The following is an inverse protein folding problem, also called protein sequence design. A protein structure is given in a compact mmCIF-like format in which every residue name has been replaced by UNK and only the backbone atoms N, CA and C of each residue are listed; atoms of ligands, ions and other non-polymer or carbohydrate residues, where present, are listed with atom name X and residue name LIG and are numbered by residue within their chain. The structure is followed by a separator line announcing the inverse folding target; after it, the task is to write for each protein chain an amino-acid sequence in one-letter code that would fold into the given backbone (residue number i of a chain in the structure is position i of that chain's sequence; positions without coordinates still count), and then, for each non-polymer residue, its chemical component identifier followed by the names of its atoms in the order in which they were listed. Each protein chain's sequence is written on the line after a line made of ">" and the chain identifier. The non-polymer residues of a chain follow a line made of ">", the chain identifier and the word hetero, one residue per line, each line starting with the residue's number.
data_IF_631690071181
#
_entry.id   IF_631690071181
#
_cell.length_a   1.000
_cell.length_b   1.000
_cell.length_c   1.000
_cell.angle_alpha   90.00
_cell.angle_beta   90.00
_cell.angle_gamma   90.00
#
_symmetry.space_group_name_H-M   'P 1'
#
loop_
_entity.id
_entity.type
_entity.pdbx_description
1 polymer ?
#
# COMPACT_ATOMS: atom_id res chain seq x y z
N UNK A 1 12.51 1.09 14.40
CA UNK A 1 11.80 0.78 15.75
C UNK A 1 11.54 -0.36 15.68
N UNK A 2 11.71 -1.62 17.27
CA UNK A 2 11.51 -2.40 17.17
C UNK A 2 9.94 -3.07 17.09
N UNK A 3 9.14 -2.32 17.52
CA UNK A 3 7.45 -2.39 17.08
C UNK A 3 7.08 -2.14 15.83
N UNK A 4 8.46 -1.72 14.88
CA UNK A 4 7.62 -1.55 13.23
C UNK A 4 7.78 -2.87 13.35
N UNK A 5 8.72 -3.90 12.72
CA UNK A 5 9.06 -5.58 13.24
C UNK A 5 8.07 -6.24 13.61
N UNK A 6 7.93 -6.08 14.46
CA UNK A 6 6.39 -6.79 15.19
C UNK A 6 5.24 -6.99 14.46
N UNK A 7 4.87 -5.75 13.98
CA UNK A 7 3.89 -5.34 12.85
C UNK A 7 4.02 -6.05 11.47
N UNK A 8 5.17 -5.66 10.95
CA UNK A 8 5.63 -6.25 9.35
C UNK A 8 5.27 -5.21 8.98
N UNK A 9 5.16 -3.73 8.95
CA UNK A 9 5.21 -2.21 8.44
C UNK A 9 6.85 -1.82 8.54
N UNK A 10 7.78 -2.34 8.79
CA UNK A 10 9.15 -2.29 8.57
C UNK A 10 9.70 -1.62 7.19
N UNK A 11 8.85 -1.99 6.33
CA UNK A 11 8.84 -2.02 5.09
C UNK A 11 8.76 -0.52 4.88
N UNK A 12 7.60 0.31 5.26
CA UNK A 12 6.61 1.81 5.26
C UNK A 12 7.99 2.87 5.19
N UNK A 13 7.61 3.19 4.42
CA UNK A 13 8.82 4.65 4.05
C UNK A 13 8.67 5.32 5.28
N UNK A 14 7.05 5.62 5.36
CA UNK A 14 6.88 6.60 6.20
C UNK A 14 7.54 5.99 8.01
N UNK A 15 7.96 5.07 8.19
CA UNK A 15 8.17 4.76 9.54
C UNK A 15 9.74 4.15 9.34
N UNK A 16 10.59 4.47 8.40
CA UNK A 16 11.69 3.60 8.08
C UNK A 16 12.38 5.09 8.76
N UNK A 17 13.83 4.52 9.22
CA UNK A 17 14.88 5.59 9.44
C UNK A 17 15.57 5.84 8.55
N UNK A 18 16.43 6.85 8.20
CA UNK A 18 17.22 7.47 7.04
C UNK A 18 18.12 6.40 6.69
N UNK A 19 18.43 5.64 5.77
CA UNK A 19 19.27 4.48 5.15
C UNK A 19 19.51 4.48 3.60
N UNK A 20 19.67 3.62 2.91
CA UNK A 20 20.15 4.13 1.48
C UNK A 20 18.77 2.89 0.79
N UNK A 21 18.41 1.80 1.69
CA UNK A 21 16.94 1.26 1.63
C UNK A 21 16.14 2.30 1.68
N UNK A 22 15.72 3.51 2.66
CA UNK A 22 14.59 4.84 2.40
C UNK A 22 15.32 5.57 1.61
N UNK A 23 16.37 5.82 1.28
CA UNK A 23 16.67 6.66 -0.05
C UNK A 23 16.17 5.86 -1.61
N UNK A 24 16.57 4.81 -1.54
CA UNK A 24 15.95 4.06 -2.98
C UNK A 24 14.62 3.90 -3.01
N UNK A 25 13.37 3.49 -1.68
CA UNK A 25 12.05 3.38 -1.83
C UNK A 25 11.80 5.07 -2.76
N UNK A 26 12.30 6.17 -1.57
CA UNK A 26 11.87 7.45 -1.71
C UNK A 26 12.32 7.82 -3.27
N UNK A 27 13.19 7.10 -3.96
CA UNK A 27 13.81 7.65 -5.07
C UNK A 27 12.59 7.69 -5.71
N UNK A 28 12.26 6.03 -5.79
CA UNK A 28 11.31 5.24 -6.38
C UNK A 28 10.06 5.76 -6.83
N UNK A 29 9.27 6.27 -5.19
CA UNK A 29 8.10 7.02 -5.26
C UNK A 29 8.21 8.59 -5.97
N UNK A 30 9.51 8.71 -6.03
CA UNK A 30 9.60 10.32 -6.60
C UNK A 30 9.28 10.45 -7.80
N UNK A 31 10.15 9.44 -8.75
CA UNK A 31 10.09 8.93 -9.84
C UNK A 31 8.96 8.39 -10.37
N UNK A 32 8.35 8.00 -9.65
CA UNK A 32 6.65 7.35 -10.36
C UNK A 32 5.93 8.68 -10.10
N UNK A 33 6.07 9.63 -9.24
CA UNK A 33 4.92 10.61 -8.74
C UNK A 33 5.33 12.37 -9.22
N UNK A 34 6.21 11.93 -9.64
CA UNK A 34 6.70 13.61 -9.88
C UNK A 34 5.83 14.14 -10.82
N UNK A 35 6.00 15.73 -11.07
CA UNK A 35 4.77 16.89 -11.90
C UNK A 35 4.98 16.37 -13.03
N UNK A 36 6.37 15.93 -13.66
CA UNK A 36 6.22 15.57 -15.33
C UNK A 36 5.74 14.07 -15.77
N UNK A 37 5.37 13.47 -14.85
CA UNK A 37 5.10 11.98 -15.09
C UNK A 37 3.21 12.19 -15.13
N UNK A 38 3.24 12.87 -13.41
CA UNK A 38 1.65 12.88 -13.27
C UNK A 38 0.13 13.33 -14.62
N UNK A 39 0.82 14.11 -15.52
CA UNK A 39 -0.20 14.12 -16.67
C UNK A 39 -0.42 12.23 -17.43
N UNK A 40 0.29 11.62 -17.10
CA UNK A 40 0.44 10.34 -17.81
C UNK A 40 -0.96 9.77 -17.31
N UNK A 41 -1.45 10.29 -15.42
CA UNK A 41 -2.26 9.74 -15.16
C UNK A 41 -3.54 10.20 -15.60
N UNK A 42 -3.90 11.47 -15.97
CA UNK A 42 -5.18 11.79 -16.30
C UNK A 42 -6.42 11.37 -16.96
N UNK A 43 -6.09 10.62 -18.02
CA UNK A 43 -7.16 9.77 -18.57
C UNK A 43 -7.65 8.75 -17.73
N UNK A 44 -6.80 8.28 -16.85
CA UNK A 44 -7.38 6.79 -16.16
C UNK A 44 -8.27 7.74 -14.56
N UNK A 45 -7.40 8.77 -13.92
CA UNK A 45 -8.43 9.77 -13.33
C UNK A 45 -8.98 9.99 -13.83
N UNK A 46 -9.72 10.75 -15.38
CA UNK A 46 -10.94 10.70 -15.79
C UNK A 46 -11.79 9.84 -15.48
N UNK A 47 -11.29 8.44 -16.14
CA UNK A 47 -12.01 7.10 -16.12
C UNK A 47 -12.34 7.35 -14.90
N UNK A 48 -11.53 6.42 -13.79
CA UNK A 48 -12.28 6.32 -12.84
C UNK A 48 -13.02 7.37 -12.33
N UNK A 49 -12.84 8.74 -12.49
CA UNK A 49 -13.99 10.03 -12.08
C UNK A 49 -15.48 9.73 -12.56
N UNK A 50 -15.63 9.06 -13.93
CA UNK A 50 -16.99 9.03 -14.39
C UNK A 50 -17.60 7.75 -13.90
N UNK A 51 -16.81 6.18 -13.28
CA UNK A 51 -17.11 5.57 -12.66
C UNK A 51 -17.66 6.27 -11.51
N UNK A 52 -17.12 6.70 -10.12
CA UNK A 52 -17.45 7.90 -9.33
C UNK A 52 -18.93 8.42 -9.50
N UNK A 53 -19.64 9.22 -10.42
CA UNK A 53 -20.23 9.76 -10.91
C UNK A 53 -21.66 8.99 -11.03
N UNK A 54 -21.23 7.63 -12.27
CA UNK A 54 -22.46 6.93 -12.08
C UNK A 54 -22.66 5.94 -10.93
N UNK A 55 -21.78 5.62 -9.75
CA UNK A 55 -22.51 5.39 -8.59
C UNK A 55 -22.73 5.95 -7.64
N UNK A 56 -22.35 7.48 -7.29
CA UNK A 56 -23.46 8.41 -7.01
C UNK A 56 -24.37 8.56 -7.10
N UNK A 57 -25.16 8.45 -8.59
CA UNK A 57 -26.01 8.65 -9.36
C UNK A 57 -27.21 7.75 -9.38
N UNK A 58 -26.28 6.42 -9.58
CA UNK A 58 -27.51 5.10 -8.94
C UNK A 58 -27.59 4.29 -7.58
N UNK A 59 -26.79 5.28 -6.50
CA UNK A 59 -26.73 5.03 -5.42
C UNK A 59 -26.61 6.38 -3.80
N UNK A 60 -27.18 7.62 -4.33
CA UNK A 60 -26.23 8.54 -3.37
C UNK A 60 -25.93 8.36 -1.78
N UNK A 61 -26.85 7.24 -1.05
CA UNK A 61 -26.56 7.30 0.12
C UNK A 61 -25.40 6.70 0.17
N UNK A 62 -25.38 6.04 -0.26
CA UNK A 62 -23.64 5.34 -0.02
C UNK A 62 -22.47 5.74 -0.46
N UNK A 63 -23.07 7.19 -0.95
CA UNK A 63 -21.33 8.07 -0.84
C UNK A 63 -20.39 7.46 -0.38
N UNK A 64 -20.43 7.82 0.96
CA UNK A 64 -18.74 7.33 2.04
C UNK A 64 -18.36 5.96 1.07
N UNK A 65 -19.04 4.85 0.93
CA UNK A 65 -18.30 3.60 0.16
C UNK A 65 -17.20 4.05 -1.11
N UNK A 66 -18.56 4.85 -2.16
CA UNK A 66 -17.85 5.32 -3.50
C UNK A 66 -17.32 6.02 -3.43
N UNK A 67 -16.66 6.84 -2.51
CA UNK A 67 -15.42 7.74 -1.84
C UNK A 67 -14.47 6.62 -1.72
N UNK A 68 -14.68 5.55 -0.88
CA UNK A 68 -13.67 4.53 -0.45
C UNK A 68 -13.20 3.85 -1.67
N UNK A 69 -13.68 3.07 -2.24
CA UNK A 69 -13.71 2.03 -3.41
C UNK A 69 -13.21 3.11 -4.80
N UNK A 70 -13.48 4.51 -4.93
CA UNK A 70 -12.95 5.44 -6.48
C UNK A 70 -11.76 5.45 -5.74
N UNK A 71 -10.81 6.09 -4.38
CA UNK A 71 -10.04 5.69 -3.93
C UNK A 71 -8.99 4.89 -4.70
N UNK A 72 -9.57 3.49 -3.90
CA UNK A 72 -8.19 2.27 -3.96
C UNK A 72 -8.29 2.32 -5.39
N UNK A 73 -9.27 2.58 -6.18
CA UNK A 73 -9.34 1.96 -7.69
C UNK A 73 -8.10 3.26 -7.98
N UNK A 74 -8.10 4.21 -7.91
CA UNK A 74 -7.40 5.27 -8.69
C UNK A 74 -6.09 4.63 -8.08
N UNK A 75 -5.70 4.73 -7.10
CA UNK A 75 -4.05 4.10 -6.50
C UNK A 75 -4.31 2.34 -7.01
N UNK A 76 -4.72 1.83 -6.94
CA UNK A 76 -4.49 0.60 -7.33
C UNK A 76 -4.42 0.31 -8.82
N UNK A 77 -4.94 1.31 -9.47
CA UNK A 77 -4.47 1.55 -11.07
C UNK A 77 -2.92 2.14 -11.46
N UNK A 78 -3.32 3.52 -10.53
CA UNK A 78 -1.76 3.84 -10.74
C UNK A 78 -0.30 3.26 -10.22
N UNK A 79 -0.49 2.26 -9.40
CA UNK A 79 0.81 1.45 -8.71
C UNK A 79 0.81 0.42 -9.65
N UNK A 80 -0.39 -0.71 -9.42
CA UNK A 80 -0.40 -1.63 -10.12
C UNK A 80 -0.94 -2.07 -11.18
N UNK A 81 -1.57 -1.81 -12.33
CA UNK A 81 -2.08 -1.23 -13.53
C UNK A 81 -3.47 -2.42 -13.07
N UNK A 82 -4.08 -2.63 -11.83
CA UNK A 82 -5.39 -3.00 -11.53
C UNK A 82 -6.46 -2.30 -12.17
N UNK A 83 -7.19 -2.77 -12.78
CA UNK A 83 -8.91 -2.55 -13.35
C UNK A 83 -9.79 -3.20 -11.97
N UNK A 84 -9.89 -2.08 -10.95
CA UNK A 84 -11.24 -2.44 -10.11
C UNK A 84 -12.36 -2.29 -10.55
N UNK A 85 -13.27 -3.49 -10.06
CA UNK A 85 -14.63 -3.80 -10.17
C UNK A 85 -15.37 -2.34 -9.83
N UNK A 86 -15.83 -1.61 -10.20
CA UNK A 86 -17.01 -0.74 -10.32
C UNK A 86 -17.39 -0.50 -8.70
N UNK A 87 -17.80 -1.60 -8.19
CA UNK A 87 -18.22 -1.64 -6.98
C UNK A 87 -17.74 -3.28 -6.77
N UNK A 88 -17.36 -3.09 -5.28
CA UNK A 88 -17.58 -4.23 -4.63
C UNK A 88 -16.30 -5.52 -5.01
N UNK A 89 -15.43 -4.65 -5.33
CA UNK A 89 -14.32 -4.67 -5.65
C UNK A 89 -13.36 -5.65 -4.28
N UNK A 90 -13.21 -7.00 -4.71
CA UNK A 90 -12.66 -7.56 -3.51
C UNK A 90 -10.99 -7.90 -3.23
N UNK A 91 -10.33 -7.37 -4.23
CA UNK A 91 -8.82 -6.74 -3.72
C UNK A 91 -8.87 -5.54 -3.10
N UNK A 92 -9.63 -5.02 -3.51
CA UNK A 92 -9.80 -3.10 -3.00
C UNK A 92 -10.33 -3.68 -1.18
N UNK A 93 -11.52 -4.21 -1.52
CA UNK A 93 -12.09 -3.96 -0.24
C UNK A 93 -11.06 -4.74 0.58
N UNK A 94 -10.86 -5.87 0.20
CA UNK A 94 -9.58 -6.89 1.64
C UNK A 94 -8.71 -6.17 2.09
N UNK A 95 -8.06 -5.75 1.17
CA UNK A 95 -6.83 -4.56 1.45
C UNK A 95 -6.94 -3.24 2.16
N UNK A 96 -8.14 -2.78 2.05
CA UNK A 96 -8.74 -1.30 2.70
C UNK A 96 -8.82 -1.93 4.37
N UNK A 97 -9.69 -3.34 4.54
CA UNK A 97 -10.39 -3.83 5.42
C UNK A 97 -8.84 -4.12 6.19
N UNK A 98 -7.62 -5.09 6.11
CA UNK A 98 -6.84 -5.18 6.12
C UNK A 98 -5.49 -3.61 6.83
N UNK A 99 -5.70 -2.37 6.16
CA UNK A 99 -5.11 -1.20 6.61
C UNK A 99 -5.76 -0.96 7.66
N UNK A 100 -7.44 -0.41 7.50
CA UNK A 100 -8.24 -0.46 8.82
C UNK A 100 -7.83 -1.07 10.28
N UNK A 101 -7.88 -2.55 9.97
CA UNK A 101 -6.96 -3.43 11.31
C UNK A 101 -5.49 -2.76 11.99
N UNK A 102 -4.85 -2.37 10.63
CA UNK A 102 -3.68 -2.57 11.40
C UNK A 102 -3.54 -0.90 11.60
N UNK A 103 -4.35 -0.22 11.75
CA UNK A 103 -3.89 1.45 11.60
C UNK A 103 -4.91 1.61 13.15
N UNK A 104 -6.25 0.66 13.75
CA UNK A 104 -6.91 0.81 14.90
C UNK A 104 -5.70 -0.34 15.54
N UNK A 105 -4.79 -0.70 15.23
CA UNK A 105 -4.19 -1.38 16.62
C UNK A 105 -3.03 -0.32 16.58
N UNK A 106 -2.60 0.36 15.57
CA UNK A 106 -0.79 0.84 15.89
C UNK A 106 -1.72 2.64 15.59
N UNK A 107 -2.66 2.79 16.80
CA UNK A 107 -2.82 4.12 16.95
C UNK A 107 -1.98 5.25 17.72
N UNK A 108 -1.29 6.47 17.48
CA UNK A 108 -0.38 7.25 17.40
C UNK A 108 0.60 6.86 19.11
N UNK A 109 -0.89 7.01 19.94
CA UNK A 109 -0.85 6.69 21.67
C UNK A 109 0.18 5.52 22.15
N UNK A 110 -0.46 4.43 21.19
CA UNK A 110 0.00 3.19 21.76
C UNK A 110 1.19 2.98 20.93
N UNK A 111 1.52 3.42 19.52
CA UNK A 111 2.82 3.66 19.19
C UNK A 111 3.84 4.46 20.17
N UNK A 112 3.66 5.43 20.41
CA UNK A 112 3.96 6.38 21.24
C UNK A 112 4.75 5.46 22.72
N UNK A 113 4.20 5.00 23.27
CA UNK A 113 4.37 4.34 24.86
C UNK A 113 5.32 2.89 24.34
N UNK A 114 5.67 2.14 23.20
CA UNK A 114 6.39 1.05 22.77
C UNK A 114 7.47 1.90 22.08
N UNK A 115 7.71 2.93 21.49
CA UNK A 115 8.68 3.49 21.03
C UNK A 115 9.68 4.05 21.97
N UNK A 116 8.75 4.86 23.65
CA UNK A 116 9.27 5.39 24.36
C UNK A 116 10.08 4.07 25.57
N UNK A 117 9.24 3.24 25.65
CA UNK A 117 9.64 2.11 26.54
C UNK A 117 9.77 0.60 25.68
N UNK A 118 10.67 0.26 24.92
CA UNK A 118 10.94 -0.68 24.12
C UNK A 118 10.91 -1.98 25.07
N UNK A 119 11.08 -1.75 26.27
CA UNK A 119 11.79 -2.54 27.02
C UNK A 119 10.18 -3.94 27.45
N UNK A 120 8.55 -3.08 27.16
CA UNK A 120 7.66 -3.33 26.97
C UNK A 120 7.13 -4.69 26.16
N UNK A 121 8.12 -4.17 24.89
CA UNK A 121 8.17 -5.85 23.96
C UNK A 121 8.64 -6.77 24.25
N UNK A 122 9.32 -7.13 25.45
CA UNK A 122 9.69 -7.97 26.21
C UNK A 122 8.86 -8.94 26.71
N UNK A 123 7.82 -8.35 27.28
CA UNK A 123 6.42 -8.64 27.98
C UNK A 123 6.11 -9.79 27.13
N UNK A 124 5.59 -10.89 27.57
CA UNK A 124 4.69 -11.79 27.33
C UNK A 124 3.05 -11.08 26.94
N UNK A 125 2.73 -11.67 25.73
CA UNK A 125 1.80 -11.30 25.03
C UNK A 125 -0.12 -11.48 25.88
N UNK A 126 0.18 -12.15 26.76
CA UNK A 126 -1.35 -12.53 28.07
C UNK A 126 -1.28 -11.41 28.66
N UNK A 127 -0.26 -10.40 29.31
CA UNK A 127 -0.67 -9.49 30.22
C UNK A 127 -0.82 -8.46 29.84
N UNK A 128 -2.08 -7.89 30.67
CA UNK A 128 -2.81 -6.80 30.48
C UNK A 128 -2.03 -5.34 29.97
N UNK A 129 -2.54 -4.94 28.46
CA UNK A 129 -2.19 -3.67 28.05
C UNK A 129 -0.96 -4.72 27.42
N UNK A 130 -0.88 -5.56 26.59
CA UNK A 130 0.15 -6.14 25.08
C UNK A 130 -1.39 -6.52 24.37
N UNK A 131 -2.16 -6.21 24.18
CA UNK A 131 -2.72 -6.06 23.15
C UNK A 131 -2.03 -6.31 21.62
N UNK A 132 -1.39 -5.20 21.50
CA UNK A 132 -0.54 -4.66 20.78
C UNK A 132 0.11 -6.37 19.86
N UNK A 133 1.14 -6.70 21.12
CA UNK A 133 1.85 -7.97 21.17
C UNK A 133 0.83 -9.09 20.30
N UNK A 134 -0.54 -9.25 20.85
CA UNK A 134 -1.66 -10.69 20.42
C UNK A 134 -1.98 -10.71 19.20
N UNK A 135 -1.83 -8.83 19.05
CA UNK A 135 -2.37 -8.96 17.28
C UNK A 135 -1.81 -8.75 16.21
N UNK A 136 -0.03 -9.05 16.61
CA UNK A 136 0.79 -9.09 15.80
C UNK A 136 1.07 -10.07 14.44
N UNK A 137 1.20 -11.03 14.87
CA UNK A 137 1.47 -11.72 13.67
C UNK A 137 -0.25 -11.67 13.29
N UNK A 138 -1.63 -11.55 13.33
CA UNK A 138 -2.35 -11.36 12.30
C UNK A 138 -2.05 -10.26 11.56
N UNK A 139 -1.47 -8.99 11.81
CA UNK A 139 -1.31 -8.17 11.42
C UNK A 139 -0.07 -8.43 10.47
N UNK A 140 1.18 -8.75 10.81
CA UNK A 140 1.97 -9.55 9.55
C UNK A 140 1.10 -10.15 8.47
N UNK A 141 0.35 -10.94 8.60
CA UNK A 141 0.23 -11.88 8.03
C UNK A 141 -1.21 -10.66 6.74
N UNK A 142 -1.41 -9.91 7.32
CA UNK A 142 -2.78 -9.12 6.40
C UNK A 142 -1.67 -7.81 5.86
N UNK A 143 -0.04 -7.49 6.62
CA UNK A 143 0.47 -6.72 6.05
C UNK A 143 1.58 -7.34 4.11
N UNK A 144 1.46 -8.99 4.77
CA UNK A 144 1.99 -9.70 3.91
C UNK A 144 0.89 -9.77 2.71
N UNK A 145 0.12 -9.55 2.84
CA UNK A 145 -1.46 -10.25 1.71
C UNK A 145 -1.12 -9.10 1.31
N UNK A 146 -1.21 -7.65 2.15
CA UNK A 146 -1.36 -6.45 1.01
C UNK A 146 -0.50 -6.30 -0.14
N UNK A 147 0.64 -6.53 0.61
CA UNK A 147 1.98 -6.27 -0.34
C UNK A 147 2.45 -7.38 -1.41
N UNK A 148 1.98 -8.79 -1.22
CA UNK A 148 1.91 -9.55 -2.19
C UNK A 148 1.06 -10.12 -3.61
N UNK A 149 -0.20 -9.67 -3.21
CA UNK A 149 -0.84 -9.76 -4.04
C UNK A 149 -1.05 -8.99 -4.86
N UNK A 150 -1.67 -7.74 -4.81
CA UNK A 150 -1.61 -6.71 -5.73
C UNK A 150 -0.14 -6.40 -6.32
N UNK A 151 0.87 -7.02 -5.91
CA UNK A 151 2.23 -7.16 -6.78
C UNK A 151 2.61 -8.11 -7.79
N UNK A 152 2.17 -9.84 -7.03
CA UNK A 152 1.50 -10.30 -7.80
C UNK A 152 0.81 -10.39 -9.09
N UNK A 153 -0.51 -9.55 -9.12
CA UNK A 153 -1.32 -9.22 -10.16
C UNK A 153 -0.73 -8.66 -11.33
N UNK A 154 0.24 -7.71 -11.10
CA UNK A 154 1.06 -6.70 -11.74
C UNK A 154 2.18 -7.57 -12.63
N UNK A 155 2.89 -8.27 -11.40
CA UNK A 155 3.75 -9.33 -12.48
C UNK A 155 3.12 -10.51 -13.46
N UNK A 156 2.53 -10.93 -12.98
CA UNK A 156 1.91 -11.77 -14.40
C UNK A 156 1.21 -10.99 -14.94
N UNK A 157 0.48 -10.47 -15.16
CA UNK A 157 0.23 -9.38 -16.36
C UNK A 157 1.32 -8.49 -17.37
N UNK A 158 2.29 -8.31 -16.81
CA UNK A 158 3.65 -7.83 -17.45
C UNK A 158 3.96 -9.26 -18.32
N UNK A 159 3.62 -10.53 -17.41
CA UNK A 159 4.13 -11.74 -18.30
C UNK A 159 3.95 -11.97 -19.32
N UNK A 160 2.45 -11.55 -19.37
CA UNK A 160 1.38 -12.05 -20.54
C UNK A 160 0.99 -10.75 -21.55
N UNK A 161 2.04 -9.86 -21.23
CA UNK A 161 1.55 -8.19 -21.99
C UNK A 161 0.37 -7.68 -21.35
N UNK A 162 -0.85 -7.73 -21.07
CA UNK A 162 -1.86 -7.03 -20.18
C UNK A 162 -2.41 -5.91 -19.65
N UNK A 163 -0.79 -5.56 -19.09
CA UNK A 163 -0.49 -4.27 -17.94
C UNK A 163 -0.29 -3.29 -18.75
N UNK A 164 -1.01 -2.07 -18.60
CA UNK A 164 -0.45 -0.87 -18.95
C UNK A 164 0.42 -0.50 -18.16
N UNK A 165 1.07 1.06 -18.72
CA UNK A 165 2.00 1.69 -17.43
C UNK A 165 1.45 2.23 -16.73
N UNK A 166 2.36 2.12 -15.53
CA UNK A 166 2.19 1.74 -13.81
C UNK A 166 3.54 1.54 -12.82
N UNK A 167 3.98 2.35 -12.03
CA UNK A 167 4.98 2.03 -10.87
C UNK A 167 5.57 0.85 -11.02
N UNK A 168 4.63 -0.03 -11.00
CA UNK A 168 5.44 -1.57 -10.58
C UNK A 168 5.71 -1.83 -11.95
N UNK A 169 5.14 -1.91 -13.21
CA UNK A 169 5.38 -2.34 -13.84
C UNK A 169 6.94 -1.79 -15.04
N UNK A 170 6.85 -0.26 -14.78
CA UNK A 170 7.98 0.76 -15.40
C UNK A 170 9.13 0.48 -14.45
N UNK A 171 8.90 0.16 -13.28
CA UNK A 171 10.14 0.00 -12.42
C UNK A 171 11.22 -1.39 -12.67
N UNK A 172 9.40 -2.82 -13.20
CA UNK A 172 10.31 -4.29 -13.76
C UNK A 172 10.59 -4.28 -14.85
N UNK A 173 10.54 -3.22 -15.64
CA UNK A 173 10.73 -3.15 -17.14
C UNK A 173 12.28 -2.82 -17.26
N UNK A 174 12.61 -1.90 -16.37
CA UNK A 174 13.70 -0.85 -16.37
C UNK A 174 14.67 -2.47 -15.74
N UNK A 175 14.75 -2.81 -14.48
CA UNK A 175 15.36 -4.12 -14.44
C UNK A 175 15.80 -5.01 -15.18
N UNK A 176 14.69 -5.87 -16.61
CA UNK A 176 15.15 -6.58 -17.30
C UNK A 176 16.31 -6.44 -18.19
N UNK A 177 16.87 -5.12 -18.48
CA UNK A 177 18.35 -4.28 -18.99
C UNK A 177 19.45 -4.69 -18.51
N UNK A 178 19.37 -5.69 -17.42
CA UNK A 178 20.64 -6.33 -16.81
C UNK A 178 21.33 -5.84 -15.59
N UNK A 179 21.61 -6.70 -14.68
CA UNK A 179 22.19 -6.12 -13.19
C UNK A 179 22.16 -7.02 -12.08
N UNK A 180 22.88 -7.21 -11.44
CA UNK A 180 22.95 -7.98 -10.74
C UNK A 180 22.46 -7.65 -9.19
N UNK A 181 22.14 -6.53 -9.26
CA UNK A 181 20.91 -5.72 -7.85
C UNK A 181 19.66 -5.84 -8.02
N UNK A 182 19.22 -6.85 -9.00
CA UNK A 182 17.78 -6.78 -9.27
C UNK A 182 17.10 -7.33 -8.24
N UNK A 183 17.63 -8.45 -7.56
CA UNK A 183 16.24 -8.83 -6.56
C UNK A 183 15.59 -8.03 -5.58
N UNK A 184 17.52 -7.10 -4.47
CA UNK A 184 17.39 -6.15 -3.90
C UNK A 184 16.00 -4.95 -4.31
N UNK A 185 16.48 -4.42 -5.56
CA UNK A 185 15.24 -2.90 -6.02
C UNK A 185 14.24 -3.93 -6.33
N UNK A 186 14.08 -5.00 -6.81
CA UNK A 186 12.66 -5.65 -7.02
C UNK A 186 12.12 -5.80 -5.49
N UNK A 187 12.56 -6.16 -4.28
CA UNK A 187 12.46 -6.12 -3.20
C UNK A 187 11.92 -4.58 -2.78
N UNK A 188 12.51 -3.76 -3.47
CA UNK A 188 12.75 -1.64 -2.80
C UNK A 188 11.18 -1.25 -3.52
N UNK A 189 11.10 -2.12 -4.96
CA UNK A 189 10.45 -1.65 -5.53
C UNK A 189 8.38 -2.32 -5.18
N UNK A 190 8.54 -3.59 -4.87
CA UNK A 190 7.36 -4.49 -4.11
C UNK A 190 7.03 -3.38 -2.78
N UNK A 191 8.11 -2.69 -1.78
CA UNK A 191 7.94 -2.34 -0.79
C UNK A 191 7.23 -0.75 -0.90
N UNK A 192 8.00 -0.23 -1.85
CA UNK A 192 7.71 0.71 -2.31
C UNK A 192 5.96 1.17 -2.48
N UNK A 193 5.67 0.26 -3.67
CA UNK A 193 4.38 0.35 -4.11
C UNK A 193 3.37 -0.12 -3.35
N UNK A 194 3.65 -0.97 -2.24
CA UNK A 194 2.79 -1.50 -1.02
C UNK A 194 2.88 -0.12 0.15
N UNK A 195 3.76 0.80 0.26
CA UNK A 195 3.95 2.11 0.77
C UNK A 195 2.98 3.27 0.31
N UNK A 196 2.63 3.00 -1.12
CA UNK A 196 2.07 4.32 -1.92
C UNK A 196 0.45 3.96 -1.78
N UNK A 197 0.28 2.53 -1.83
CA UNK A 197 -0.92 2.00 -1.98
C UNK A 197 -1.78 2.51 -0.48
N UNK A 198 -0.91 2.08 1.00
CA UNK A 198 -1.66 2.55 2.26
C UNK A 198 -1.52 4.08 2.34
N UNK A 199 -0.38 4.67 1.81
CA UNK A 199 -0.22 6.13 2.05
C UNK A 199 -1.40 6.78 1.47
N UNK A 200 -2.07 6.29 0.03
CA UNK A 200 -3.11 7.09 -0.88
C UNK A 200 -4.33 6.75 -0.43
N UNK A 201 -4.81 5.36 0.35
CA UNK A 201 -5.82 4.71 0.74
C UNK A 201 -6.34 5.78 1.65
N UNK A 202 -4.96 5.95 2.91
CA UNK A 202 -5.69 6.46 4.55
C UNK A 202 -5.58 7.69 4.32
N UNK A 203 -5.04 8.22 3.14
CA UNK A 203 -5.02 10.10 3.52
C UNK A 203 -6.32 10.57 2.36
N UNK A 204 -7.34 9.16 1.49
CA UNK A 204 -7.96 9.70 1.02
C UNK A 204 -9.60 9.23 1.80
N UNK A 205 -9.33 8.41 2.47
CA UNK A 205 -10.82 8.15 3.57
C UNK A 205 -11.17 9.32 4.87
N UNK A 206 -10.34 10.50 5.21
CA UNK A 206 -10.04 11.61 5.43
C UNK A 206 -11.53 12.60 5.00
#
# INVERSE_FOLDING_TARGET
>A
MLWQSIFGVDYITAFMRYSSKWRLQRKILQQSFRRDVISNFQPMQMGKAHELLLNLLEDPLDYPKHLEAHSGSVIMSAVYSYEAARRHDHMIERVTMALKIIAKEMRPEVVAVFSAFPTLLRLPSWLPGMRLKRVSPLAKELAMECTEKPFAYTERGLATGSVSSCMVADHLLKLRGGDCDSSLYKKSVKESAATAFGAGVETLLR
#
